data_IF_620364367543
#
_entry.id   IF_620364367543
#
_cell.length_a   1.000
_cell.length_b   1.000
_cell.length_c   1.000
_cell.angle_alpha   90.00
_cell.angle_beta   90.00
_cell.angle_gamma   90.00
#
_symmetry.space_group_name_H-M   'P 1'
#
loop_
_entity.id
_entity.type
_entity.pdbx_description
1 polymer ?
#
# COMPACT_ATOMS: atom_id res chain seq x y z
N UNK A 1 7.65 -3.17 -18.03
CA UNK A 1 7.86 -4.44 -16.90
C UNK A 1 8.64 -4.32 -15.97
N UNK A 2 10.06 -3.47 -15.94
CA UNK A 2 10.68 -3.45 -14.53
C UNK A 2 10.05 -2.13 -13.42
N UNK A 3 9.13 -1.65 -13.71
CA UNK A 3 9.02 -0.76 -12.61
C UNK A 3 7.34 -1.27 -12.45
N UNK A 4 6.37 -1.82 -13.39
CA UNK A 4 5.62 -3.17 -12.33
C UNK A 4 5.85 -3.54 -11.10
N UNK A 5 6.67 -4.63 -11.22
CA UNK A 5 7.02 -5.42 -10.55
C UNK A 5 7.61 -4.82 -9.34
N UNK A 6 8.38 -3.71 -9.85
CA UNK A 6 9.30 -2.86 -8.77
C UNK A 6 7.82 -2.13 -7.73
N UNK A 7 6.97 -1.47 -8.56
CA UNK A 7 5.56 -0.82 -7.41
C UNK A 7 4.76 -2.05 -6.64
N UNK A 8 4.98 -3.21 -6.96
CA UNK A 8 4.27 -4.46 -6.74
C UNK A 8 4.44 -4.70 -5.55
N UNK A 9 6.08 -4.59 -5.39
CA UNK A 9 7.01 -5.39 -3.85
C UNK A 9 7.11 -3.84 -3.14
N UNK A 10 7.32 -2.77 -3.75
CA UNK A 10 7.24 -1.32 -2.96
C UNK A 10 5.62 -1.51 -1.91
N UNK A 11 4.34 -1.26 -2.73
CA UNK A 11 3.12 -1.82 -2.16
C UNK A 11 3.60 -2.99 -0.84
N UNK A 12 4.31 -4.29 -1.45
CA UNK A 12 3.75 -5.26 -0.68
C UNK A 12 5.26 -5.34 0.69
N UNK A 13 5.58 -4.55 0.70
CA UNK A 13 6.60 -3.64 1.85
C UNK A 13 5.84 -2.87 2.58
N UNK A 14 5.01 -2.20 1.95
CA UNK A 14 4.72 -1.06 2.87
C UNK A 14 3.06 -1.94 3.78
N UNK A 15 2.52 -2.46 2.89
CA UNK A 15 1.46 -3.28 3.41
C UNK A 15 2.33 -4.70 4.96
N UNK A 16 3.25 -4.73 4.52
CA UNK A 16 3.90 -5.74 5.63
C UNK A 16 4.03 -4.72 6.89
N UNK A 17 4.90 -3.33 6.23
CA UNK A 17 5.11 -2.60 7.58
C UNK A 17 3.82 -2.00 7.81
N UNK A 18 2.76 -1.72 7.62
CA UNK A 18 1.38 -1.58 8.15
C UNK A 18 1.26 -2.95 8.84
N UNK A 19 0.95 -4.07 9.13
CA UNK A 19 0.87 -5.20 9.77
C UNK A 19 1.75 -5.12 10.63
N UNK A 20 2.90 -4.58 11.05
CA UNK A 20 3.77 -4.31 12.48
C UNK A 20 3.05 -3.10 13.00
N UNK A 21 2.79 -1.85 12.74
CA UNK A 21 2.67 -0.82 13.21
C UNK A 21 1.17 -1.19 13.79
N UNK A 22 0.61 -1.47 13.21
CA UNK A 22 -1.07 -2.14 13.62
C UNK A 22 -1.05 -3.33 14.63
N UNK A 23 -0.09 -3.74 14.70
CA UNK A 23 0.24 -4.99 15.25
C UNK A 23 0.83 -4.49 16.93
N UNK A 24 1.49 -3.30 16.09
CA UNK A 24 2.43 -3.02 18.05
C UNK A 24 0.76 -2.27 18.26
N UNK A 25 0.15 -1.40 17.64
CA UNK A 25 -1.05 -0.80 18.33
C UNK A 25 -2.04 -1.59 18.95
N UNK A 26 -2.53 -2.80 18.74
CA UNK A 26 -3.08 -3.64 19.23
C UNK A 26 -2.73 -4.19 20.70
N UNK A 27 -1.53 -4.62 21.13
CA UNK A 27 -1.02 -4.08 21.95
C UNK A 27 -0.60 -3.16 23.00
N UNK A 28 -1.02 -2.25 22.73
CA UNK A 28 -1.21 -0.92 23.85
C UNK A 28 0.27 -0.30 23.33
N UNK A 29 1.79 -0.72 22.12
CA UNK A 29 2.38 0.15 21.94
C UNK A 29 2.41 0.91 20.67
N UNK A 30 2.38 2.23 20.70
CA UNK A 30 1.86 3.50 19.98
C UNK A 30 2.85 3.35 19.04
N UNK A 31 2.31 3.23 17.61
CA UNK A 31 3.28 3.02 16.42
C UNK A 31 2.70 3.22 15.37
N UNK A 32 1.71 3.22 15.12
CA UNK A 32 0.73 3.10 13.69
C UNK A 32 0.45 4.67 13.35
N UNK A 33 0.61 5.60 14.34
CA UNK A 33 0.53 7.36 13.38
C UNK A 33 2.06 7.61 13.69
N UNK A 34 2.96 7.43 14.18
CA UNK A 34 4.62 7.35 14.46
C UNK A 34 4.93 7.58 13.06
N UNK A 35 4.99 6.35 12.63
CA UNK A 35 5.82 4.93 11.76
C UNK A 35 5.25 4.90 10.14
N UNK A 36 5.96 5.58 9.05
CA UNK A 36 5.39 5.81 7.67
C UNK A 36 6.90 5.58 7.07
N UNK A 37 6.91 4.75 6.15
CA UNK A 37 8.12 4.45 5.55
C UNK A 37 7.94 5.24 4.09
N UNK A 38 6.83 6.50 3.98
CA UNK A 38 7.25 7.48 2.43
C UNK A 38 6.78 6.74 1.26
N UNK A 39 6.50 5.61 1.03
CA UNK A 39 6.68 4.21 0.12
C UNK A 39 5.06 4.67 -0.83
N UNK A 40 4.25 5.37 0.05
CA UNK A 40 3.30 5.83 -0.79
C UNK A 40 3.51 7.04 -1.56
N UNK A 41 4.49 7.64 -1.35
CA UNK A 41 4.76 8.59 -2.08
C UNK A 41 5.89 8.59 -3.05
N UNK A 42 6.60 7.88 -2.82
CA UNK A 42 7.24 6.49 -3.76
C UNK A 42 6.49 6.34 -5.10
N UNK A 43 5.21 5.37 -4.58
CA UNK A 43 4.46 5.02 -5.24
C UNK A 43 3.94 5.66 -6.19
N UNK A 44 3.65 7.11 -5.65
CA UNK A 44 2.78 7.89 -6.63
C UNK A 44 3.61 8.58 -7.38
N UNK A 45 4.71 8.58 -7.41
CA UNK A 45 5.84 9.28 -8.46
C UNK A 45 6.18 8.27 -9.22
N UNK A 46 6.31 7.06 -9.22
CA UNK A 46 6.43 5.74 -10.03
C UNK A 46 5.45 5.57 -11.08
N UNK A 47 4.39 5.82 -10.65
CA UNK A 47 2.86 5.69 -11.34
C UNK A 47 2.75 6.94 -12.10
N UNK A 48 3.47 8.33 -11.90
CA UNK A 48 3.03 9.60 -12.10
C UNK A 48 1.71 10.16 -12.03
N UNK A 49 1.04 9.87 -10.71
CA UNK A 49 -0.29 10.10 -10.37
C UNK A 49 -0.45 11.95 -10.64
N UNK A 50 -1.47 12.06 -10.94
CA UNK A 50 -1.78 13.74 -11.23
C UNK A 50 -1.37 14.27 -9.80
N UNK A 51 -1.48 15.65 -9.83
CA UNK A 51 -1.48 16.38 -8.55
C UNK A 51 -3.00 16.79 -8.64
N UNK A 52 -3.94 16.38 -8.00
CA UNK A 52 -5.30 16.08 -7.42
C UNK A 52 -6.08 14.82 -7.11
N UNK A 53 -5.35 13.70 -7.96
CA UNK A 53 -5.97 12.47 -7.42
C UNK A 53 -5.32 11.65 -6.22
N UNK A 54 -4.40 12.40 -5.59
CA UNK A 54 -3.86 12.29 -4.51
C UNK A 54 -4.59 11.99 -2.89
N UNK A 55 -5.29 13.22 -3.26
CA UNK A 55 -6.40 12.89 -1.85
C UNK A 55 -7.68 13.00 -2.07
N UNK A 56 -7.90 11.93 -3.17
CA UNK A 56 -9.05 11.47 -3.37
C UNK A 56 -9.21 9.58 -3.85
N UNK A 57 -10.24 9.41 -4.77
CA UNK A 57 -10.52 8.25 -5.07
C UNK A 57 -9.19 7.26 -4.76
N UNK A 58 -7.93 7.53 -5.51
CA UNK A 58 -6.75 7.08 -5.39
C UNK A 58 -6.07 6.56 -4.10
N UNK A 59 -5.88 7.61 -3.22
CA UNK A 59 -5.38 7.73 -1.87
C UNK A 59 -6.46 6.55 -1.36
N UNK A 60 -7.74 6.90 -1.32
CA UNK A 60 -8.81 5.92 -0.39
C UNK A 60 -8.87 4.65 -1.18
N UNK A 61 -8.70 4.23 -2.42
CA UNK A 61 -8.09 2.94 -2.97
C UNK A 61 -6.62 2.26 -1.91
N UNK A 62 -5.97 3.16 -1.88
CA UNK A 62 -4.58 2.25 -1.61
C UNK A 62 -4.73 2.46 -0.13
N UNK A 63 -5.58 3.40 0.67
CA UNK A 63 -5.61 3.33 2.16
C UNK A 63 -6.79 2.14 2.76
N UNK A 64 -7.96 1.16 1.88
CA UNK A 64 -8.48 0.21 1.93
C UNK A 64 -7.24 -0.92 1.81
N UNK A 65 -6.55 -1.07 1.09
CA UNK A 65 -5.63 -1.94 0.94
C UNK A 65 -4.93 -2.26 1.95
N UNK A 66 -4.39 -1.13 2.93
CA UNK A 66 -3.73 -0.99 4.25
C UNK A 66 -4.52 -2.00 4.89
N UNK A 67 -5.53 -1.34 5.58
CA UNK A 67 -6.55 -1.81 6.35
C UNK A 67 -6.93 -2.95 6.09
N UNK A 68 -7.06 -3.70 4.92
CA UNK A 68 -6.95 -5.46 4.82
C UNK A 68 -5.98 -5.96 4.93
N UNK A 69 -4.69 -5.79 4.82
CA UNK A 69 -3.39 -6.09 5.41
C UNK A 69 -3.44 -6.95 6.48
N UNK A 70 -4.12 -6.39 7.62
CA UNK A 70 -4.11 -6.54 8.83
C UNK A 70 -5.24 -7.59 9.22
N UNK A 71 -5.71 -8.53 8.22
CA UNK A 71 -6.34 -9.57 7.60
C UNK A 71 -5.83 -10.38 7.32
N UNK A 72 -4.62 -10.04 6.72
CA UNK A 72 -3.79 -11.93 6.03
C UNK A 72 -2.89 -12.47 6.81
N UNK A 73 -2.33 -13.73 6.84
CA UNK A 73 -1.22 -14.09 7.57
C UNK A 73 -0.11 -13.21 7.61
N UNK A 74 0.55 -13.12 9.09
CA UNK A 74 1.87 -12.81 8.43
C UNK A 74 2.82 -13.30 8.51
N UNK A 75 4.12 -13.31 7.86
CA UNK A 75 4.80 -14.37 7.84
C UNK A 75 6.27 -12.82 7.30
N UNK A 76 7.16 -13.69 7.65
CA UNK A 76 8.70 -13.11 7.83
C UNK A 76 9.29 -12.24 6.64
N UNK A 77 8.61 -13.00 5.58
CA UNK A 77 9.31 -12.64 4.03
C UNK A 77 7.97 -11.34 3.31
N UNK A 78 6.52 -11.26 4.12
CA UNK A 78 5.38 -11.08 3.53
C UNK A 78 4.74 -11.68 2.36
N UNK A 79 5.55 -12.85 1.73
CA UNK A 79 4.33 -13.76 1.58
C UNK A 79 3.16 -13.94 0.56
N UNK A 80 2.86 -13.89 2.16
CA UNK A 80 0.80 -13.95 2.21
C UNK A 80 0.92 -12.73 1.50
N UNK A 81 0.93 -11.45 1.75
CA UNK A 81 0.30 -10.39 1.07
C UNK A 81 0.71 -9.92 -0.43
N UNK A 82 1.38 -10.77 -1.28
CA UNK A 82 1.42 -10.94 -2.41
C UNK A 82 0.19 -11.07 -3.40
N UNK A 83 -1.09 -11.71 -2.89
CA UNK A 83 -1.85 -11.40 -3.81
C UNK A 83 -2.34 -9.64 -3.68
N UNK A 84 -2.38 -9.08 -2.34
CA UNK A 84 -3.09 -8.40 -1.99
C UNK A 84 -2.46 -6.88 -2.51
N UNK A 85 -0.85 -7.23 -2.46
CA UNK A 85 -0.28 -6.37 -3.37
C UNK A 85 -0.16 -6.17 -4.65
N UNK A 86 -0.60 -7.29 -5.84
CA UNK A 86 -1.21 -7.36 -6.93
C UNK A 86 -2.69 -6.30 -7.69
N UNK A 87 -3.37 -7.07 -6.29
CA UNK A 87 -4.55 -6.78 -6.71
C UNK A 87 -4.91 -4.99 -6.42
N UNK A 88 -4.11 -4.39 -5.08
CA UNK A 88 -3.94 -2.99 -5.08
C UNK A 88 -2.96 -2.15 -6.55
N UNK A 89 -1.90 -2.72 -6.66
CA UNK A 89 -1.51 -2.35 -8.15
C UNK A 89 -2.65 -1.89 -9.06
N UNK A 90 -3.49 -3.17 -9.45
CA UNK A 90 -3.96 -2.87 -10.34
C UNK A 90 -5.59 -2.28 -10.58
N UNK A 91 -6.11 -1.97 -8.93
CA UNK A 91 -7.23 -0.96 -8.68
C UNK A 91 -6.30 0.50 -8.78
N UNK A 92 -5.12 0.18 -8.47
CA UNK A 92 -4.49 2.05 -8.65
C UNK A 92 -4.49 2.30 -10.05
N UNK A 93 -4.27 1.64 -10.95
CA UNK A 93 -4.05 1.65 -12.45
C UNK A 93 -5.20 1.66 -13.06
N UNK A 94 -6.53 1.04 -12.58
CA UNK A 94 -7.97 1.59 -13.10
C UNK A 94 -8.50 2.92 -12.74
N UNK A 95 -7.78 3.26 -11.61
CA UNK A 95 -8.30 4.68 -10.86
C UNK A 95 -7.42 5.16 -11.93
N UNK A 96 -6.53 5.25 -12.15
CA UNK A 96 -6.02 6.49 -13.23
C UNK A 96 -6.01 6.40 -14.50
N UNK A 97 -6.67 4.78 -14.94
CA UNK A 97 -7.13 4.93 -16.53
C UNK A 97 -8.68 6.08 -17.14
N UNK A 98 -9.33 5.52 -15.23
CA UNK A 98 -10.44 6.23 -15.61
C UNK A 98 -11.00 7.54 -15.09
N UNK A 99 -9.08 8.51 -14.83
CA UNK A 99 -9.11 9.70 -14.51
C UNK A 99 -8.63 10.37 -15.71
N UNK A 100 -8.33 10.27 -16.74
CA UNK A 100 -7.94 10.27 -17.86
C UNK A 100 -8.97 11.22 -19.12
#
# INVERSE_FOLDING_TARGET
MRDKELIIELIRQDLKHNQLVYGLERIGLEGARLHHLEIYDMIHRFMEVPEGLVGNRWGMTYANFMKDAVNYPITPKGDSLTPLAYACYTQLKEVLEESK
#
